data_IF_615239992710
#
_entry.id   IF_615239992710
#
_cell.length_a   1.000
_cell.length_b   1.000
_cell.length_c   1.000
_cell.angle_alpha   90.00
_cell.angle_beta   90.00
_cell.angle_gamma   90.00
#
_symmetry.space_group_name_H-M   'P 1'
#
loop_
_entity.id
_entity.type
_entity.pdbx_description
1 polymer ?
#
# COMPACT_ATOMS: atom_id res chain seq x y z
N UNK A 1 48.29 11.84 10.02
CA UNK A 1 47.22 13.03 10.76
C UNK A 1 45.72 12.72 11.21
N UNK A 2 45.92 12.48 12.19
CA UNK A 2 45.11 12.33 12.64
C UNK A 2 43.98 13.39 13.26
N UNK A 3 42.58 12.81 12.94
CA UNK A 3 41.14 13.36 12.73
C UNK A 3 40.39 12.63 13.98
N UNK A 4 40.61 13.52 14.86
CA UNK A 4 39.55 13.37 16.16
C UNK A 4 37.91 14.24 15.49
N UNK A 5 36.83 13.16 15.69
CA UNK A 5 35.55 14.01 15.35
C UNK A 5 34.71 14.51 16.79
N UNK A 6 34.94 15.69 16.76
CA UNK A 6 34.10 16.37 18.31
C UNK A 6 32.86 15.98 18.55
N UNK A 7 32.63 15.96 19.80
CA UNK A 7 31.24 15.40 20.53
C UNK A 7 30.00 16.78 20.17
N UNK A 8 29.31 16.50 19.64
CA UNK A 8 27.97 17.44 19.87
C UNK A 8 27.28 17.49 21.32
N UNK A 9 27.16 18.52 22.07
CA UNK A 9 26.32 18.80 23.26
C UNK A 9 25.04 19.09 22.88
N UNK A 10 24.53 18.00 23.97
CA UNK A 10 22.92 18.05 23.70
C UNK A 10 23.04 19.38 25.10
N UNK A 11 21.67 20.56 24.46
CA UNK A 11 21.36 21.44 25.17
C UNK A 11 19.62 20.82 25.84
N UNK A 12 19.71 20.98 26.84
CA UNK A 12 18.42 21.13 27.70
C UNK A 12 17.76 22.26 28.00
N UNK A 13 16.83 21.77 28.04
CA UNK A 13 15.52 22.48 28.68
C UNK A 13 14.62 24.26 28.13
N UNK A 14 13.54 23.94 27.70
CA UNK A 14 12.76 24.95 27.75
C UNK A 14 11.30 24.37 28.18
N UNK A 15 10.57 24.54 29.29
CA UNK A 15 9.46 23.88 30.05
C UNK A 15 8.50 25.48 29.15
N UNK A 16 7.35 25.24 29.29
CA UNK A 16 6.21 26.19 28.44
C UNK A 16 5.31 25.59 29.60
N UNK A 17 4.58 26.77 30.44
CA UNK A 17 4.07 26.58 31.19
C UNK A 17 1.88 26.77 30.93
N UNK A 18 1.07 25.33 31.35
CA UNK A 18 0.24 25.62 31.12
C UNK A 18 -1.11 26.65 31.50
N UNK A 19 -2.17 27.02 30.91
CA UNK A 19 -3.29 28.01 31.17
C UNK A 19 -4.42 27.12 31.03
N UNK A 20 -5.18 26.56 32.56
CA UNK A 20 -6.59 26.36 32.42
C UNK A 20 -7.20 27.30 32.17
N UNK A 21 -8.25 27.00 31.11
CA UNK A 21 -9.59 27.98 30.71
C UNK A 21 -10.79 27.35 31.37
N UNK A 22 -11.21 27.80 32.31
CA UNK A 22 -12.61 27.47 32.90
C UNK A 22 -13.60 28.57 32.33
N UNK A 23 -14.87 27.71 31.27
CA UNK A 23 -15.65 28.88 31.37
C UNK A 23 -16.69 27.88 30.40
N UNK A 24 -17.67 27.57 30.27
CA UNK A 24 -18.83 27.99 31.63
C UNK A 24 -20.41 27.72 30.90
N UNK A 25 -21.00 26.87 31.48
CA UNK A 25 -22.42 26.55 31.59
C UNK A 25 -23.46 27.67 31.57
N UNK A 26 -24.11 28.20 30.33
CA UNK A 26 -24.66 29.88 30.48
C UNK A 26 -26.28 29.40 30.16
N UNK A 27 -27.42 29.56 30.78
CA UNK A 27 -28.47 29.43 31.12
C UNK A 27 -29.04 30.35 30.46
N UNK A 28 -30.08 30.06 29.16
CA UNK A 28 -30.71 31.41 29.26
C UNK A 28 -32.69 30.60 29.14
N UNK A 29 -33.20 31.29 30.16
CA UNK A 29 -34.47 31.60 30.13
C UNK A 29 -35.05 32.26 29.45
N UNK A 30 -36.21 31.90 28.72
CA UNK A 30 -37.43 32.18 27.80
C UNK A 30 -38.58 31.74 27.99
N UNK A 31 -38.99 32.90 29.44
CA UNK A 31 -40.56 33.03 29.56
C UNK A 31 -41.34 33.69 28.54
N UNK A 32 -42.35 32.86 27.80
CA UNK A 32 -43.32 33.82 28.01
C UNK A 32 -44.72 33.03 27.80
N UNK A 33 -45.31 33.22 29.05
CA UNK A 33 -47.07 32.93 29.13
C UNK A 33 -47.92 33.26 28.36
N UNK A 34 -48.91 32.84 27.54
CA UNK A 34 -50.39 32.80 27.69
C UNK A 34 -51.23 32.10 27.76
N UNK A 35 -52.37 32.04 28.78
CA UNK A 35 -53.28 30.83 29.45
C UNK A 35 -54.54 30.72 28.74
N UNK A 36 -54.78 29.75 28.98
CA UNK A 36 -56.55 29.69 28.60
C UNK A 36 -57.02 28.81 27.46
N UNK A 37 -58.05 28.09 27.41
CA UNK A 37 -59.21 27.47 28.57
C UNK A 37 -58.93 25.70 28.42
N UNK A 38 -59.79 25.78 29.29
CA UNK A 38 -60.48 24.11 29.48
C UNK A 38 -61.73 23.96 28.97
N UNK A 39 -61.59 22.16 28.81
CA UNK A 39 -62.74 21.82 28.92
C UNK A 39 -62.41 19.97 29.40
N UNK A 40 -63.53 19.68 29.97
CA UNK A 40 -63.44 18.59 30.67
C UNK A 40 -63.85 17.11 29.44
N UNK A 41 -63.49 16.06 30.05
CA UNK A 41 -64.57 14.77 29.38
C UNK A 41 -63.88 13.40 29.59
N UNK A 42 -64.57 12.68 30.37
CA UNK A 42 -63.43 11.50 30.61
C UNK A 42 -64.26 10.37 29.81
N UNK A 43 -63.52 8.98 30.31
CA UNK A 43 -64.23 7.86 30.09
C UNK A 43 -63.18 6.50 29.04
N UNK A 44 -62.58 5.75 30.24
CA UNK A 44 -62.18 4.45 30.32
C UNK A 44 -61.68 3.63 28.84
N UNK A 45 -60.76 2.98 28.96
CA UNK A 45 -60.64 1.89 28.55
C UNK A 45 -59.30 1.15 28.53
N UNK A 46 -58.44 0.32 29.35
CA UNK A 46 -57.27 -0.09 29.15
C UNK A 46 -57.05 -0.86 27.54
N UNK A 47 -55.92 -0.58 26.76
CA UNK A 47 -55.15 -1.61 26.20
C UNK A 47 -53.60 -1.52 26.17
N UNK A 48 -52.79 -2.40 26.95
CA UNK A 48 -51.35 -2.72 27.29
C UNK A 48 -50.71 -2.96 25.50
N UNK A 49 -49.95 -2.12 25.06
CA UNK A 49 -49.45 -2.48 23.77
C UNK A 49 -47.97 -1.45 24.58
N UNK A 50 -46.92 -2.27 24.57
CA UNK A 50 -45.64 -1.83 24.69
C UNK A 50 -45.11 -1.42 23.71
N UNK A 51 -44.73 0.34 23.41
CA UNK A 51 -44.59 0.79 22.50
C UNK A 51 -43.28 1.15 23.30
N UNK A 52 -42.21 0.82 22.75
CA UNK A 52 -40.65 0.75 22.77
C UNK A 52 -40.51 2.50 22.74
N UNK A 53 -40.82 3.05 23.90
CA UNK A 53 -40.26 4.82 23.92
C UNK A 53 -38.32 4.83 23.34
N UNK A 54 -38.82 5.22 22.52
CA UNK A 54 -36.61 5.40 21.83
C UNK A 54 -36.20 6.43 22.78
N UNK A 55 -35.63 5.63 23.88
CA UNK A 55 -34.87 6.90 24.55
C UNK A 55 -34.05 7.43 23.55
N UNK A 56 -33.72 9.03 23.51
CA UNK A 56 -33.26 9.41 22.32
C UNK A 56 -31.82 9.68 22.68
N UNK A 57 -31.09 9.65 24.18
CA UNK A 57 -30.15 9.48 24.85
C UNK A 57 -29.20 8.49 24.58
N UNK A 58 -29.84 7.09 24.59
CA UNK A 58 -29.39 5.93 24.42
C UNK A 58 -28.38 5.68 23.10
N UNK A 59 -27.70 6.53 22.76
CA UNK A 59 -26.10 6.42 22.09
C UNK A 59 -25.44 5.40 22.51
N UNK A 60 -25.47 4.17 22.35
CA UNK A 60 -24.53 2.82 22.15
C UNK A 60 -23.67 2.76 21.53
N UNK A 61 -22.84 3.84 21.97
CA UNK A 61 -21.49 3.43 21.41
C UNK A 61 -20.61 2.14 21.43
N UNK A 62 -21.07 1.67 20.18
CA UNK A 62 -20.07 0.48 20.34
C UNK A 62 -18.94 0.46 20.78
N UNK A 63 -18.81 -0.83 21.77
CA UNK A 63 -17.81 -0.40 22.54
C UNK A 63 -16.23 -0.30 21.72
N UNK A 64 -15.68 0.62 21.55
CA UNK A 64 -14.87 0.78 20.94
C UNK A 64 -13.05 0.16 21.48
N UNK A 65 -12.79 -0.90 20.92
CA UNK A 65 -11.38 -1.51 21.78
C UNK A 65 -11.06 -0.88 20.98
N UNK A 66 -9.79 0.11 21.30
CA UNK A 66 -8.52 0.30 20.56
C UNK A 66 -7.65 -0.43 20.30
N UNK A 67 -7.13 -0.32 19.16
CA UNK A 67 -6.04 -1.12 18.48
C UNK A 67 -4.82 -1.48 19.53
N UNK A 68 -4.46 -0.99 20.27
CA UNK A 68 -3.76 -1.06 21.34
C UNK A 68 -3.51 -2.24 22.52
N UNK A 69 -4.94 -2.33 22.60
CA UNK A 69 -5.40 -4.15 23.03
C UNK A 69 -5.29 -5.12 21.98
N UNK A 70 -4.70 -5.60 20.77
CA UNK A 70 -3.92 -6.06 20.26
C UNK A 70 -2.92 -6.53 19.94
N UNK A 71 -2.49 -7.65 19.75
CA UNK A 71 -1.30 -8.33 19.91
C UNK A 71 -0.72 -7.89 18.46
N UNK A 72 0.35 -7.81 17.48
CA UNK A 72 1.00 -8.17 16.11
C UNK A 72 0.81 -9.68 16.35
N UNK A 73 0.15 -9.97 14.95
CA UNK A 73 0.04 -10.89 14.20
C UNK A 73 1.72 -12.04 14.47
N UNK A 74 1.90 -13.17 14.74
CA UNK A 74 3.27 -13.90 14.95
C UNK A 74 3.62 -14.15 13.05
N UNK A 75 2.41 -14.12 12.29
CA UNK A 75 2.59 -14.03 10.82
C UNK A 75 1.89 -12.98 9.76
N UNK A 76 2.18 -12.44 9.16
CA UNK A 76 1.56 -11.21 8.17
C UNK A 76 0.71 -12.14 7.46
N UNK A 77 0.97 -13.03 6.81
CA UNK A 77 0.23 -13.84 5.68
C UNK A 77 -1.12 -14.33 6.54
N UNK A 78 -0.89 -14.83 7.78
CA UNK A 78 -2.23 -15.14 8.20
C UNK A 78 -3.21 -14.12 8.33
N UNK A 79 -2.72 -12.72 8.95
CA UNK A 79 -2.98 -11.86 9.53
C UNK A 79 -3.85 -11.32 7.85
N UNK A 80 -3.12 -11.41 7.06
CA UNK A 80 -4.09 -10.44 5.61
C UNK A 80 -4.64 -11.70 5.20
N UNK A 81 -4.98 -13.19 4.99
CA UNK A 81 -5.49 -13.98 5.00
C UNK A 81 -7.07 -13.24 4.74
N UNK A 82 -7.52 -12.23 5.98
CA UNK A 82 -8.58 -12.63 6.09
C UNK A 82 -9.20 -10.56 5.39
N UNK A 83 -8.52 -10.18 5.08
CA UNK A 83 -8.15 -8.84 4.31
C UNK A 83 -9.11 -8.30 3.43
N UNK A 84 -9.58 -8.07 2.87
CA UNK A 84 -10.66 -7.61 1.27
C UNK A 84 -9.42 -7.40 0.36
N UNK A 85 -9.75 -8.18 -0.62
CA UNK A 85 -8.80 -7.85 -1.70
C UNK A 85 -7.49 -8.65 -1.84
N UNK A 86 -7.10 -9.24 -0.62
CA UNK A 86 -5.85 -9.85 -0.89
C UNK A 86 -6.06 -11.26 -1.06
N UNK A 87 -4.97 -11.24 -2.19
CA UNK A 87 -4.59 -12.36 -2.86
C UNK A 87 -3.38 -13.61 -2.96
N UNK A 88 -2.91 -13.20 -1.88
CA UNK A 88 -1.08 -13.24 -1.40
C UNK A 88 0.04 -12.51 -2.23
N UNK A 89 -0.84 -11.34 -2.95
CA UNK A 89 0.31 -10.30 -3.31
C UNK A 89 0.69 -9.16 -2.37
N UNK A 90 1.97 -8.54 -3.03
CA UNK A 90 2.49 -7.57 -2.35
C UNK A 90 2.89 -6.50 -3.44
N UNK A 91 2.48 -5.11 -3.31
CA UNK A 91 3.14 -4.35 -4.11
C UNK A 91 4.62 -4.13 -3.67
N UNK A 92 5.34 -4.33 -4.26
CA UNK A 92 7.09 -3.43 -4.04
C UNK A 92 7.00 -2.14 -4.54
N UNK A 93 7.49 -0.86 -3.47
CA UNK A 93 7.38 -0.01 -4.22
C UNK A 93 9.01 0.61 -4.44
N UNK A 94 9.49 1.24 -5.19
CA UNK A 94 10.70 1.52 -5.71
C UNK A 94 11.29 2.62 -4.99
N UNK A 95 12.59 2.91 -4.76
CA UNK A 95 13.68 4.02 -4.10
C UNK A 95 13.08 4.83 -4.16
N UNK A 96 12.01 5.51 -4.50
CA UNK A 96 11.20 6.59 -4.45
C UNK A 96 10.86 7.43 -2.99
N UNK A 97 11.48 6.60 -2.32
CA UNK A 97 10.86 7.06 -0.77
C UNK A 97 9.63 7.37 -0.87
N UNK A 98 8.59 7.04 -1.41
CA UNK A 98 6.90 7.37 -1.47
C UNK A 98 6.50 6.26 -1.93
N UNK A 99 5.25 5.65 -0.87
CA UNK A 99 4.39 4.73 -1.31
C UNK A 99 2.55 5.65 -1.16
N UNK A 100 1.68 5.21 -1.78
CA UNK A 100 0.59 5.29 -2.05
C UNK A 100 -0.55 3.99 -1.45
N UNK A 101 -1.39 4.32 -0.09
CA UNK A 101 -2.35 2.90 0.19
C UNK A 101 -3.46 3.77 -0.44
N UNK A 102 -5.05 3.74 -0.53
CA UNK A 102 -5.98 4.04 -0.76
C UNK A 102 -7.02 3.45 0.59
N UNK A 103 -7.70 4.30 1.29
CA UNK A 103 -8.83 4.23 2.14
C UNK A 103 -9.97 3.95 1.76
N UNK A 104 -10.63 2.80 2.20
CA UNK A 104 -12.08 2.83 1.71
C UNK A 104 -12.42 2.13 0.07
N UNK A 105 -11.00 1.30 -0.09
CA UNK A 105 -11.35 0.99 -1.51
C UNK A 105 -12.41 -0.50 -2.18
N UNK A 106 -13.04 0.05 -2.26
CA UNK A 106 -14.50 -1.27 -2.61
C UNK A 106 -13.33 -2.45 -3.84
N UNK A 107 -14.17 -3.94 -2.94
CA UNK A 107 -12.97 -5.17 -3.26
C UNK A 107 -14.78 -6.15 -3.13
N UNK A 108 -14.39 -7.19 -3.85
CA UNK A 108 -15.13 -8.11 -3.66
C UNK A 108 -15.39 -8.86 -2.29
N UNK A 109 -15.80 -8.51 -1.49
CA UNK A 109 -16.17 -8.66 -0.34
C UNK A 109 -16.14 -8.02 0.83
N UNK A 110 -15.79 -6.54 0.81
CA UNK A 110 -16.47 -5.40 1.36
C UNK A 110 -15.32 -4.04 1.03
N UNK A 111 -15.09 -2.91 2.17
CA UNK A 111 -14.23 -2.21 1.59
C UNK A 111 -13.01 -2.16 2.30
N UNK A 112 -11.55 -2.16 2.02
CA UNK A 112 -10.62 -2.34 2.17
C UNK A 112 -9.90 -1.00 1.88
N UNK A 113 -8.23 -1.61 2.35
CA UNK A 113 -6.96 -0.96 1.43
C UNK A 113 -6.84 -1.11 0.26
N UNK A 114 -6.06 -0.29 -0.47
CA UNK A 114 -5.45 -0.75 -2.02
C UNK A 114 -4.28 -0.13 -2.43
N UNK A 115 -3.17 -0.60 -2.41
CA UNK A 115 -2.80 -1.90 -1.96
C UNK A 115 -3.07 -2.27 -0.73
N UNK A 116 -3.62 -3.76 -0.12
CA UNK A 116 -3.31 -4.25 1.17
C UNK A 116 -2.17 -4.29 1.82
N UNK A 117 -1.09 -4.61 1.14
CA UNK A 117 0.26 -4.60 1.83
C UNK A 117 1.18 -3.89 0.43
N UNK A 118 1.95 -3.47 1.47
CA UNK A 118 3.11 -2.49 0.55
C UNK A 118 4.40 -3.04 1.25
N UNK A 119 5.14 -3.23 0.06
CA UNK A 119 6.56 -3.45 0.62
C UNK A 119 7.65 -1.86 0.24
N UNK A 120 7.81 -1.61 1.08
CA UNK A 120 8.87 -0.61 1.19
C UNK A 120 10.41 -0.43 1.70
N UNK A 121 11.25 0.43 1.09
CA UNK A 121 12.81 1.01 1.90
C UNK A 121 12.41 1.60 2.94
N UNK A 122 13.46 1.34 4.01
CA UNK A 122 13.60 2.31 4.84
C UNK A 122 13.69 3.67 4.26
N UNK A 123 13.13 4.69 5.30
CA UNK A 123 13.03 6.15 5.23
C UNK A 123 11.98 6.24 3.85
N UNK A 124 10.68 5.26 3.93
CA UNK A 124 9.84 5.45 2.57
C UNK A 124 8.50 6.46 3.58
N UNK A 125 8.12 7.36 2.90
CA UNK A 125 6.69 8.19 3.60
C UNK A 125 5.70 7.57 2.83
N UNK A 126 4.82 6.79 3.64
CA UNK A 126 3.78 5.73 2.80
C UNK A 126 2.64 6.93 3.35
N UNK A 127 1.92 7.24 2.17
CA UNK A 127 0.49 7.71 2.68
C UNK A 127 -0.86 7.12 2.47
N UNK A 128 -1.83 7.38 3.31
CA UNK A 128 -2.96 6.86 3.32
C UNK A 128 -3.90 7.94 2.78
N UNK A 129 -4.61 7.80 1.60
CA UNK A 129 -5.51 8.46 0.76
C UNK A 129 -6.83 8.17 0.69
N UNK A 130 -7.84 8.97 1.59
CA UNK A 130 -9.26 8.53 1.83
C UNK A 130 -9.99 8.65 0.43
N UNK A 131 -10.75 7.63 0.04
CA UNK A 131 -11.47 7.68 -1.44
C UNK A 131 -12.96 8.31 -1.22
N UNK A 132 -12.73 8.39 0.32
CA UNK A 132 -14.84 8.99 0.41
C UNK A 132 -16.00 7.97 0.24
N UNK A 133 -15.38 6.69 0.02
CA UNK A 133 -16.36 5.63 -0.45
C UNK A 133 -16.49 4.88 1.47
N UNK A 134 -18.00 4.56 1.46
CA UNK A 134 -18.23 3.72 2.45
C UNK A 134 -18.50 4.69 3.68
N UNK A 135 -18.16 4.00 4.81
CA UNK A 135 -18.41 5.11 6.43
C UNK A 135 -16.84 5.53 6.63
N UNK A 136 -17.10 5.74 7.97
CA UNK A 136 -15.52 6.08 8.72
C UNK A 136 -14.69 5.39 8.67
N UNK A 137 -13.44 5.85 8.09
CA UNK A 137 -12.33 4.81 8.67
C UNK A 137 -10.94 5.48 8.87
N UNK A 138 -10.19 5.03 9.57
CA UNK A 138 -9.13 5.16 10.57
C UNK A 138 -7.88 4.12 9.90
N UNK A 139 -6.47 4.56 9.92
CA UNK A 139 -5.84 3.98 10.06
C UNK A 139 -4.73 3.36 11.15
N UNK A 140 -4.10 2.89 11.79
CA UNK A 140 -4.08 2.35 13.24
C UNK A 140 -3.16 0.76 13.14
N UNK A 141 -2.01 1.12 13.51
CA UNK A 141 -1.20 0.32 13.85
C UNK A 141 -1.43 -0.59 15.34
N UNK A 142 -1.17 -1.89 15.05
CA UNK A 142 -1.23 -2.72 15.65
C UNK A 142 0.02 -2.87 17.19
N UNK A 143 1.19 -2.10 16.72
CA UNK A 143 2.34 -1.77 17.35
C UNK A 143 1.90 -0.31 18.12
N UNK A 144 0.91 0.46 17.99
CA UNK A 144 1.13 1.29 18.27
C UNK A 144 1.64 2.97 17.61
N UNK A 145 2.52 1.93 16.40
CA UNK A 145 3.57 3.08 15.48
C UNK A 145 3.28 4.34 15.16
N UNK A 146 2.16 4.00 14.30
CA UNK A 146 1.16 4.91 14.06
C UNK A 146 -0.56 4.85 13.65
N UNK A 147 -0.95 6.25 13.91
CA UNK A 147 -2.09 5.99 14.34
C UNK A 147 -2.91 7.36 13.83
N UNK A 148 -4.01 7.16 12.82
CA UNK A 148 -4.25 8.31 11.93
C UNK A 148 -5.16 9.23 12.87
N UNK A 149 -5.79 8.94 14.32
CA UNK A 149 -6.43 9.14 15.06
C UNK A 149 -8.11 8.70 14.31
N UNK A 150 -8.97 9.70 14.81
CA UNK A 150 -10.36 9.05 14.80
C UNK A 150 -10.75 9.06 13.09
N UNK A 151 -11.83 8.05 13.03
CA UNK A 151 -12.34 7.65 12.08
C UNK A 151 -12.55 8.33 11.08
N UNK A 152 -12.64 8.96 9.42
CA UNK A 152 -13.18 9.41 8.84
C UNK A 152 -13.52 9.30 7.54
N UNK A 153 -14.63 9.92 6.84
CA UNK A 153 -15.35 9.50 5.66
C UNK A 153 -15.10 10.67 4.31
N UNK A 154 -14.29 11.53 4.55
CA UNK A 154 -13.98 12.46 3.54
C UNK A 154 -12.91 12.25 2.83
N UNK A 155 -13.33 12.39 1.32
CA UNK A 155 -12.59 12.07 0.32
C UNK A 155 -11.82 13.74 0.64
N UNK A 156 -10.63 13.21 -0.21
CA UNK A 156 -9.55 13.91 -0.65
C UNK A 156 -8.60 14.16 1.22
N UNK A 157 -8.95 13.52 2.42
CA UNK A 157 -8.15 13.28 3.48
C UNK A 157 -6.89 12.54 3.01
N UNK A 158 -6.20 12.90 3.97
CA UNK A 158 -4.90 12.10 3.73
C UNK A 158 -3.90 11.96 5.12
N UNK A 159 -3.53 10.77 5.81
CA UNK A 159 -2.27 10.73 6.58
C UNK A 159 -1.38 10.03 5.81
N UNK A 160 0.06 10.72 6.98
CA UNK A 160 1.33 9.83 6.10
C UNK A 160 1.69 9.64 7.51
N UNK A 161 3.01 8.85 7.16
CA UNK A 161 4.03 8.03 8.10
C UNK A 161 4.88 7.66 7.76
N UNK A 162 6.59 7.93 8.21
CA UNK A 162 7.48 7.85 7.63
C UNK A 162 8.17 6.49 8.28
N UNK A 163 8.42 5.76 7.47
CA UNK A 163 8.99 4.39 8.40
C UNK A 163 10.42 4.25 7.68
N UNK A 164 11.32 4.42 8.96
CA UNK A 164 13.04 4.29 9.01
C UNK A 164 13.34 3.56 9.91
N UNK A 165 13.17 2.41 10.84
CA UNK A 165 12.76 1.43 10.72
C UNK A 165 12.69 -0.39 10.06
N UNK A 166 13.07 -1.04 9.54
CA UNK A 166 13.12 -2.52 9.23
C UNK A 166 11.96 -3.36 9.98
N UNK A 167 10.87 -3.74 9.35
CA UNK A 167 9.91 -4.23 10.28
C UNK A 167 8.90 -4.58 9.36
N UNK A 168 7.84 -5.25 9.88
CA UNK A 168 6.62 -5.52 9.36
C UNK A 168 5.85 -5.02 10.54
N UNK A 169 4.50 -3.71 9.87
CA UNK A 169 3.83 -2.95 10.64
C UNK A 169 2.32 -3.17 9.93
N UNK A 170 1.69 -4.82 10.98
CA UNK A 170 0.04 -4.93 10.42
C UNK A 170 -1.08 -3.45 11.07
N UNK A 171 -1.29 -3.10 10.12
CA UNK A 171 -2.40 -2.08 10.50
C UNK A 171 -3.92 -2.40 10.17
N UNK A 172 -4.61 -1.54 10.26
CA UNK A 172 -6.17 -1.56 10.43
C UNK A 172 -7.66 -0.91 10.69
N UNK A 173 -8.12 -0.45 9.85
CA UNK A 173 -9.49 0.22 10.50
C UNK A 173 -9.98 -0.07 11.83
N UNK A 174 -9.83 0.74 12.62
CA UNK A 174 -10.93 0.00 13.62
C UNK A 174 -12.06 0.07 13.28
N UNK A 175 -12.94 0.92 12.54
CA UNK A 175 -14.30 0.57 11.63
C UNK A 175 -13.91 -0.65 11.09
N UNK A 176 -14.16 -1.22 10.61
CA UNK A 176 -14.58 -2.29 9.31
C UNK A 176 -13.52 -3.77 9.71
N UNK A 177 -12.95 -3.71 10.78
CA UNK A 177 -12.02 -4.53 11.02
C UNK A 177 -12.36 -6.31 11.53
N UNK A 178 -13.44 -5.84 11.56
CA UNK A 178 -14.40 -7.30 11.91
C UNK A 178 -14.84 -7.31 10.10
N UNK A 179 -14.64 -6.96 9.34
CA UNK A 179 -15.00 -7.23 7.65
C UNK A 179 -14.44 -6.88 6.78
N UNK A 180 -12.81 -7.25 7.24
CA UNK A 180 -11.47 -7.15 6.71
C UNK A 180 -10.92 -6.20 6.26
N UNK A 181 -11.00 -4.95 7.26
CA UNK A 181 -10.56 -3.38 6.91
C UNK A 181 -8.71 -4.04 7.07
N UNK A 182 -8.18 -4.55 6.76
CA UNK A 182 -6.64 -4.64 7.09
C UNK A 182 -6.02 -4.50 6.03
N UNK A 183 -4.12 -4.45 7.05
CA UNK A 183 -3.34 -4.08 5.99
C UNK A 183 -1.96 -3.82 6.52
N UNK A 184 -0.81 -4.31 5.66
CA UNK A 184 0.66 -4.49 6.35
C UNK A 184 1.23 -3.37 5.74
N UNK A 185 2.25 -2.44 6.17
CA UNK A 185 3.72 -2.05 5.61
C UNK A 185 4.48 -3.12 6.01
N UNK A 186 5.53 -3.40 5.03
CA UNK A 186 6.82 -4.44 4.94
C UNK A 186 7.95 -3.50 4.54
N UNK A 187 8.62 -3.49 5.73
CA UNK A 187 9.69 -2.16 5.58
C UNK A 187 11.20 -3.20 5.38
N UNK A 188 12.23 -3.14 4.59
CA UNK A 188 12.90 -3.69 4.20
C UNK A 188 14.15 -3.21 3.07
N UNK A 189 15.13 -3.64 3.34
CA UNK A 189 16.14 -3.56 2.46
C UNK A 189 15.83 -3.77 0.55
N UNK A 190 15.78 -2.53 -0.30
CA UNK A 190 15.34 -3.63 -1.55
C UNK A 190 16.39 -4.65 -2.08
N UNK A 191 16.53 -5.60 -2.54
CA UNK A 191 17.44 -6.29 -2.95
C UNK A 191 18.35 -5.41 -4.09
N UNK A 192 19.53 -5.89 -4.35
CA UNK A 192 20.34 -5.10 -5.10
C UNK A 192 21.72 -6.04 -6.58
N UNK A 193 21.52 -5.85 -7.19
CA UNK A 193 22.74 -6.25 -8.14
C UNK A 193 24.02 -5.45 -8.34
N UNK A 194 24.28 -4.44 -7.69
CA UNK A 194 25.12 -3.58 -7.89
C UNK A 194 25.10 -2.49 -8.85
N UNK A 195 24.06 -2.45 -9.79
CA UNK A 195 24.27 -1.62 -10.81
C UNK A 195 22.61 -1.17 -10.48
N UNK A 196 23.29 0.26 -9.69
CA UNK A 196 21.84 1.51 -9.25
C UNK A 196 20.49 1.81 -10.12
N UNK A 197 21.09 1.77 -11.52
CA UNK A 197 19.93 1.79 -12.31
C UNK A 197 19.13 0.85 -12.62
N UNK A 198 19.83 -0.56 -12.85
CA UNK A 198 19.11 -1.55 -12.80
C UNK A 198 18.26 -1.41 -11.69
N UNK A 199 18.94 -1.42 -10.65
CA UNK A 199 18.21 -1.52 -9.00
C UNK A 199 16.66 -1.39 -8.95
N UNK A 200 17.13 0.73 -9.21
CA UNK A 200 15.88 1.45 -9.22
C UNK A 200 14.69 0.98 -10.40
N UNK A 201 15.00 0.18 -11.34
CA UNK A 201 13.80 0.11 -12.78
C UNK A 201 13.19 -1.27 -12.52
N UNK A 202 14.24 -2.55 -11.88
CA UNK A 202 13.72 -3.80 -11.76
C UNK A 202 12.53 -4.06 -10.50
N UNK A 203 13.36 -3.05 -9.23
CA UNK A 203 12.86 -3.71 -8.29
C UNK A 203 11.43 -3.62 -7.80
N UNK A 204 10.84 -3.08 -8.91
CA UNK A 204 9.20 -3.61 -8.92
C UNK A 204 8.69 -4.30 -9.26
N UNK A 205 9.44 -5.30 -10.22
CA UNK A 205 9.39 -6.75 -10.51
C UNK A 205 9.48 -7.54 -8.99
N UNK A 206 8.18 -8.64 -8.19
CA UNK A 206 8.12 -9.31 -7.56
C UNK A 206 8.75 -10.35 -7.25
N UNK A 207 9.61 -10.91 -9.01
CA UNK A 207 10.41 -11.97 -8.98
C UNK A 207 12.05 -11.47 -8.80
N UNK A 208 12.44 -10.06 -8.78
CA UNK A 208 13.79 -9.73 -8.77
C UNK A 208 13.84 -9.85 -7.29
N UNK A 209 15.26 -10.64 -7.23
CA UNK A 209 15.58 -10.52 -6.11
C UNK A 209 17.33 -10.76 -5.74
N UNK A 210 17.47 -9.43 -6.29
CA UNK A 210 19.23 -9.45 -6.67
C UNK A 210 20.20 -9.70 -7.27
N UNK A 211 19.45 -11.05 -7.90
CA UNK A 211 20.61 -12.05 -8.30
C UNK A 211 20.75 -11.56 -10.32
N UNK A 212 21.80 -11.71 -10.59
CA UNK A 212 22.15 -11.00 -12.16
C UNK A 212 22.14 -12.39 -13.05
N UNK A 213 21.50 -12.77 -13.36
CA UNK A 213 21.95 -14.27 -14.42
C UNK A 213 23.26 -13.90 -15.16
N UNK A 214 24.02 -14.61 -15.42
CA UNK A 214 25.58 -14.26 -16.05
C UNK A 214 25.54 -15.33 -17.25
N UNK A 215 25.32 -14.76 -18.93
CA UNK A 215 25.58 -15.28 -19.69
C UNK A 215 26.99 -14.67 -20.38
N UNK A 216 27.70 -14.10 -19.57
CA UNK A 216 28.70 -13.71 -20.64
C UNK A 216 29.39 -14.83 -21.13
N UNK A 217 29.84 -14.38 -22.29
CA UNK A 217 30.94 -15.81 -23.11
C UNK A 217 29.83 -16.74 -23.95
N UNK A 218 28.47 -17.07 -23.57
CA UNK A 218 27.74 -16.92 -24.19
C UNK A 218 26.90 -15.93 -25.75
N UNK A 219 26.68 -16.91 -27.05
CA UNK A 219 26.90 -16.77 -28.12
C UNK A 219 25.16 -16.11 -28.35
N UNK A 220 24.00 -16.80 -27.17
CA UNK A 220 23.05 -16.54 -27.14
C UNK A 220 22.50 -16.86 -25.67
N UNK A 221 21.62 -16.01 -25.40
CA UNK A 221 20.86 -16.20 -23.95
C UNK A 221 19.34 -15.94 -24.49
N UNK A 222 18.28 -16.51 -23.52
CA UNK A 222 17.30 -16.50 -23.40
C UNK A 222 16.46 -15.89 -22.24
N UNK A 223 15.21 -14.92 -22.71
CA UNK A 223 14.54 -14.28 -21.55
C UNK A 223 13.17 -14.90 -21.64
N UNK A 224 12.51 -15.30 -20.62
CA UNK A 224 10.78 -15.93 -20.74
C UNK A 224 9.81 -14.41 -20.55
N UNK A 225 9.12 -14.47 -21.32
CA UNK A 225 8.01 -13.51 -21.61
C UNK A 225 6.45 -14.20 -20.96
N UNK A 226 6.23 -13.82 -19.68
CA UNK A 226 5.06 -14.25 -19.28
C UNK A 226 5.55 -15.14 -17.68
N UNK A 227 6.61 -15.01 -17.45
CA UNK A 227 6.74 -15.41 -16.47
C UNK A 227 6.35 -15.41 -14.79
N UNK A 228 6.29 -16.14 -14.04
CA UNK A 228 5.28 -16.16 -12.60
C UNK A 228 5.70 -14.37 -11.52
N UNK A 229 4.52 -14.19 -11.06
CA UNK A 229 5.80 -12.32 -10.54
C UNK A 229 4.71 -11.62 -10.98
N UNK A 230 4.07 -10.43 -9.87
CA UNK A 230 3.29 -9.57 -10.48
C UNK A 230 1.99 -9.62 -10.73
N UNK A 231 1.31 -10.36 -9.45
CA UNK A 231 0.09 -11.52 -9.16
C UNK A 231 -0.10 -12.48 -10.05
N UNK A 232 0.58 -12.81 -11.31
CA UNK A 232 0.06 -13.93 -12.26
C UNK A 232 1.86 -14.52 -13.36
N UNK A 233 1.23 -14.52 -13.94
CA UNK A 233 2.23 -14.37 -15.04
C UNK A 233 2.48 -13.31 -16.01
N UNK A 234 3.29 -12.38 -15.27
CA UNK A 234 3.36 -10.80 -15.70
C UNK A 234 4.80 -10.35 -15.48
N UNK A 235 5.52 -11.19 -15.20
CA UNK A 235 7.09 -10.66 -15.61
C UNK A 235 8.16 -11.69 -16.65
N UNK A 236 9.06 -10.48 -16.63
CA UNK A 236 10.29 -11.57 -17.21
C UNK A 236 11.02 -12.29 -16.26
N UNK A 237 11.46 -14.04 -17.19
CA UNK A 237 12.86 -14.20 -16.09
C UNK A 237 13.92 -14.89 -17.00
N UNK A 238 15.11 -14.60 -17.01
CA UNK A 238 15.56 -13.85 -15.49
C UNK A 238 15.00 -12.39 -15.59
N UNK A 239 14.84 -11.70 -14.28
CA UNK A 239 14.60 -10.16 -14.37
C UNK A 239 15.88 -9.52 -14.98
N UNK A 240 16.70 -9.91 -14.87
CA UNK A 240 18.21 -8.91 -15.06
C UNK A 240 19.39 -10.17 -15.60
N UNK A 241 19.38 -10.22 -16.52
CA UNK A 241 20.26 -10.88 -17.36
C UNK A 241 21.49 -10.07 -17.67
N UNK A 242 23.00 -10.78 -17.56
CA UNK A 242 24.04 -10.26 -18.36
C UNK A 242 24.77 -11.12 -19.26
N UNK A 243 24.86 -10.46 -20.01
CA UNK A 243 25.44 -10.96 -21.90
C UNK A 243 27.34 -9.89 -21.97
N UNK A 244 27.92 -11.08 -22.83
CA UNK A 244 29.24 -10.01 -23.53
C UNK A 244 28.28 -9.16 -24.63
N UNK A 245 28.82 -8.54 -24.92
CA UNK A 245 28.84 -7.64 -26.38
C UNK A 245 29.21 -8.86 -28.01
N UNK A 246 28.04 -8.50 -28.18
CA UNK A 246 27.42 -9.57 -29.75
C UNK A 246 26.37 -10.62 -29.35
N UNK A 247 26.45 -10.97 -28.20
CA UNK A 247 25.40 -11.58 -27.68
C UNK A 247 24.05 -11.58 -28.33
N UNK A 248 23.30 -12.24 -29.04
CA UNK A 248 22.04 -12.27 -29.00
C UNK A 248 20.83 -12.99 -28.06
N UNK A 249 20.08 -11.85 -27.39
CA UNK A 249 19.24 -11.82 -26.38
C UNK A 249 17.79 -12.17 -27.13
N UNK A 250 17.03 -13.51 -27.21
CA UNK A 250 16.05 -13.99 -26.96
C UNK A 250 15.12 -14.52 -26.15
N UNK A 251 13.42 -13.49 -26.66
CA UNK A 251 12.93 -13.22 -25.99
C UNK A 251 11.66 -14.29 -26.23
N UNK A 252 11.07 -15.07 -25.15
CA UNK A 252 10.25 -16.13 -25.39
C UNK A 252 8.59 -16.17 -24.70
N UNK A 253 7.66 -16.65 -25.81
CA UNK A 253 6.70 -16.13 -25.15
C UNK A 253 6.28 -17.53 -24.74
N UNK A 254 5.70 -17.24 -23.28
CA UNK A 254 5.11 -18.61 -22.28
C UNK A 254 3.82 -18.35 -21.43
N UNK A 255 2.80 -18.43 -22.49
CA UNK A 255 1.00 -18.91 -21.69
C UNK A 255 0.92 -17.61 -20.71
N UNK A 256 1.20 -16.06 -21.40
CA UNK A 256 1.29 -15.50 -20.56
C UNK A 256 -0.35 -14.75 -20.25
N UNK A 257 -0.33 -14.69 -18.50
CA UNK A 257 -1.90 -14.06 -18.32
C UNK A 257 -2.47 -12.78 -19.13
N UNK A 258 -1.95 -12.31 -19.66
CA UNK A 258 -1.99 -11.11 -21.11
C UNK A 258 -1.15 -10.76 -21.85
N UNK A 259 -1.80 -10.19 -23.10
CA UNK A 259 -0.93 -10.07 -24.09
C UNK A 259 0.46 -9.11 -23.43
N UNK A 260 1.50 -9.68 -23.97
CA UNK A 260 2.81 -8.58 -23.79
C UNK A 260 3.60 -8.28 -24.62
N UNK A 261 4.48 -7.14 -24.47
CA UNK A 261 5.44 -6.99 -25.51
C UNK A 261 6.82 -6.74 -25.01
N UNK A 262 8.19 -6.98 -25.50
CA UNK A 262 9.63 -6.11 -25.15
C UNK A 262 9.39 -4.84 -25.63
N UNK A 263 9.68 -3.39 -24.56
CA UNK A 263 9.97 -2.81 -25.58
C UNK A 263 11.18 -1.93 -24.54
N UNK A 264 11.61 -1.42 -25.21
CA UNK A 264 12.99 -0.51 -24.21
C UNK A 264 13.00 0.76 -24.25
N UNK A 265 13.83 1.13 -23.04
CA UNK A 265 13.57 2.71 -22.58
C UNK A 265 14.32 3.45 -23.02
N UNK A 266 15.79 2.96 -23.19
CA UNK A 266 16.71 3.59 -23.95
C UNK A 266 17.18 3.40 -25.18
N UNK A 267 16.38 2.80 -25.88
CA UNK A 267 17.02 2.14 -27.37
C UNK A 267 15.57 1.96 -27.89
N UNK A 268 15.51 2.38 -29.18
CA UNK A 268 14.28 2.06 -30.62
C UNK A 268 14.57 0.75 -30.91
N UNK A 269 14.36 -0.11 -29.78
CA UNK A 269 14.30 -1.83 -29.76
C UNK A 269 12.78 -2.29 -28.92
N UNK A 270 12.11 -3.17 -30.11
CA UNK A 270 10.73 -3.02 -29.62
C UNK A 270 10.11 -4.89 -30.46
N UNK A 271 9.64 -5.18 -29.82
CA UNK A 271 8.91 -6.32 -30.00
C UNK A 271 7.31 -5.97 -31.06
N UNK A 272 7.56 -4.99 -30.70
CA UNK A 272 5.48 -4.17 -31.91
C UNK A 272 4.70 -4.19 -30.54
N UNK A 273 3.69 -4.56 -31.21
CA UNK A 273 2.46 -4.36 -30.09
C UNK A 273 2.17 -5.93 -29.13
N UNK A 274 1.34 -5.69 -27.94
CA UNK A 274 1.50 -6.64 -27.17
C UNK A 274 0.94 -7.89 -27.94
N UNK A 275 1.18 -8.70 -27.35
CA UNK A 275 0.72 -10.53 -28.02
C UNK A 275 0.64 -11.50 -26.70
N UNK A 276 -0.48 -12.71 -26.99
CA UNK A 276 -0.32 -13.40 -25.96
C UNK A 276 0.84 -14.63 -26.40
N UNK A 277 1.16 -14.93 -27.40
CA UNK A 277 1.74 -16.08 -28.04
C UNK A 277 2.59 -15.27 -29.37
N UNK A 278 3.76 -15.79 -29.42
CA UNK A 278 4.69 -15.59 -30.73
C UNK A 278 4.81 -17.01 -31.53
N UNK A 279 4.81 -17.97 -32.48
CA UNK A 279 5.74 -18.94 -33.35
C UNK A 279 6.75 -18.55 -33.37
N UNK A 280 7.72 -17.34 -33.17
CA UNK A 280 8.80 -17.20 -33.46
C UNK A 280 8.57 -15.97 -32.27
N UNK A 281 10.55 -16.53 -31.83
CA UNK A 281 11.09 -15.20 -30.45
C UNK A 281 11.35 -14.16 -31.05
N UNK A 282 11.29 -13.01 -30.37
CA UNK A 282 11.81 -11.48 -30.43
C UNK A 282 13.20 -11.63 -30.09
N UNK A 283 13.97 -11.03 -31.07
CA UNK A 283 15.67 -11.28 -30.82
C UNK A 283 15.97 -9.83 -30.81
N UNK A 284 17.15 -9.88 -30.12
CA UNK A 284 18.27 -8.42 -30.40
C UNK A 284 19.10 -9.04 -29.91
N UNK A 285 20.40 -8.57 -30.85
CA UNK A 285 21.82 -8.62 -30.38
C UNK A 285 22.66 -7.32 -30.21
N UNK A 286 23.05 -7.63 -29.07
CA UNK A 286 23.27 -5.83 -28.19
C UNK A 286 24.98 -6.23 -28.37
N UNK A 287 25.38 -4.86 -29.32
CA UNK A 287 26.84 -4.55 -29.53
C UNK A 287 27.49 -3.71 -28.66
N UNK A 288 26.96 -2.74 -27.93
CA UNK A 288 27.71 -1.73 -27.26
C UNK A 288 27.24 -2.22 -25.76
N UNK A 289 28.42 -2.18 -24.88
CA UNK A 289 28.01 -2.17 -23.35
C UNK A 289 27.31 -1.40 -22.67
N UNK A 290 26.39 -1.43 -21.76
CA UNK A 290 25.95 -0.76 -21.35
C UNK A 290 24.75 -1.49 -20.39
N UNK A 291 23.69 -0.87 -19.62
CA UNK A 291 22.60 -1.41 -19.29
C UNK A 291 21.27 -0.92 -20.18
N UNK A 292 20.12 -1.91 -20.38
CA UNK A 292 19.35 -1.29 -21.01
C UNK A 292 17.70 -2.21 -20.65
N UNK A 293 17.01 -1.00 -19.86
CA UNK A 293 16.13 -1.34 -19.69
C UNK A 293 14.95 -1.60 -20.83
N UNK A 294 13.99 -2.32 -19.97
CA UNK A 294 13.04 -2.51 -20.77
C UNK A 294 11.70 -3.08 -20.00
N UNK A 295 10.57 -2.96 -20.28
CA UNK A 295 9.23 -3.23 -20.03
C UNK A 295 8.07 -3.73 -21.06
N UNK A 296 6.98 -4.57 -20.80
CA UNK A 296 5.76 -4.65 -21.31
C UNK A 296 5.02 -3.45 -21.44
N UNK A 297 4.52 -2.77 -22.47
CA UNK A 297 3.51 -1.71 -22.52
C UNK A 297 2.62 -1.85 -21.32
N UNK A 298 1.93 -2.63 -21.53
CA UNK A 298 0.16 -2.70 -20.88
C UNK A 298 0.27 -3.51 -19.23
N UNK A 299 2.08 -3.78 -19.47
CA UNK A 299 1.94 -4.11 -17.36
C UNK A 299 3.33 -3.44 -16.95
N UNK A 300 3.63 -2.30 -17.30
CA UNK A 300 4.97 -1.96 -16.77
C UNK A 300 4.07 -1.10 -15.33
N UNK A 301 3.15 -0.51 -15.22
CA UNK A 301 2.76 -0.09 -13.88
C UNK A 301 2.71 -1.19 -12.91
N UNK A 302 2.17 -2.18 -13.48
CA UNK A 302 2.52 -3.26 -12.05
C UNK A 302 3.90 -3.98 -11.71
N UNK A 303 4.70 -3.45 -12.77
CA UNK A 303 6.03 -4.23 -12.15
C UNK A 303 6.78 -5.25 -13.63
N UNK A 304 6.20 -5.40 -14.79
CA UNK A 304 6.49 -6.33 -15.68
C UNK A 304 7.69 -5.60 -16.23
N UNK A 305 8.97 -5.26 -15.77
CA UNK A 305 10.18 -4.88 -16.08
C UNK A 305 11.24 -5.60 -16.06
N UNK A 306 12.43 -5.59 -16.99
CA UNK A 306 13.49 -6.22 -17.16
C UNK A 306 14.83 -5.53 -17.67
N UNK A 307 16.20 -5.80 -17.51
CA UNK A 307 17.09 -5.25 -17.60
C UNK A 307 18.10 -6.16 -18.35
N UNK A 308 19.01 -5.57 -19.13
CA UNK A 308 20.56 -6.21 -19.82
C UNK A 308 21.21 -5.84 -19.12
N UNK A 309 22.27 -6.31 -18.62
CA UNK A 309 23.43 -5.41 -18.54
C UNK A 309 24.32 -6.43 -19.73
N UNK A 310 25.30 -5.47 -20.29
CA UNK A 310 26.19 -5.90 -21.56
C UNK A 310 27.91 -5.29 -20.85
N UNK A 311 28.93 -5.84 -20.88
CA UNK A 311 30.45 -6.28 -20.60
C UNK A 311 30.54 -7.17 -20.97
#
# INVERSE_FOLDING_TARGET
MGYTPARREVLHAATVAGVAGLAGCGSVTGDDDTDAEKSDGGGSDGDGSDGNRLDPDNCDEAAYTPVDELSPPDDVEEWLADANGYRGERVRTGTSGRAEIRVGHEHDGGLGFAPVVVEVPPMTNVRWSWTGHGDAHNVAALDGTFDSGRPNAQSGTSYHYVFDEPGTYPFVSEPGREEGMLGAVVVKEPPSTGYEAVDEWVVHSDNFDGTVADETGSETASVTVGAPGNGDRFAFAPPVLKVSPDTTVRWEWTDPSGPANVVFEDADVSSGDPTFERETPFEHTFREPGTYRYASLPHKSIGMRGAIVVE
#
